data_IF_820965238047
#
_entry.id   IF_820965238047
#
_cell.length_a   1.000
_cell.length_b   1.000
_cell.length_c   1.000
_cell.angle_alpha   90.00
_cell.angle_beta   90.00
_cell.angle_gamma   90.00
#
_symmetry.space_group_name_H-M   'P 1'
#
loop_
_entity.id
_entity.type
_entity.pdbx_description
1 polymer ?
#
# COMPACT_ATOMS: atom_id res chain seq x y z
N UNK A 1 -0.41 -10.27 1.65
CA UNK A 1 0.46 -8.97 2.03
C UNK A 1 -0.36 -7.69 1.30
N UNK A 2 0.23 -6.21 1.57
CA UNK A 2 -0.42 -5.01 0.48
C UNK A 2 -0.17 -5.52 -0.88
N UNK A 3 0.98 -6.28 -1.10
CA UNK A 3 0.95 -6.71 -2.86
C UNK A 3 -0.11 -7.32 -3.22
N UNK A 4 -0.46 -8.69 -2.62
CA UNK A 4 -1.70 -9.58 -2.97
C UNK A 4 -2.79 -8.80 -2.59
N UNK A 5 -3.07 -7.75 -1.77
CA UNK A 5 -4.22 -7.39 -1.79
C UNK A 5 -4.73 -6.49 -2.82
N UNK A 6 -3.59 -5.51 -4.06
CA UNK A 6 -3.15 -4.75 -4.83
C UNK A 6 -3.40 -5.83 -6.21
N UNK A 7 -2.77 -7.28 -5.96
CA UNK A 7 -3.24 -8.32 -7.05
C UNK A 7 -4.44 -8.80 -6.97
N UNK A 8 -5.13 -8.64 -6.35
CA UNK A 8 -6.21 -9.48 -6.12
C UNK A 8 -7.23 -8.35 -6.43
N UNK A 9 -7.46 -7.39 -6.40
CA UNK A 9 -8.42 -6.02 -6.37
C UNK A 9 -8.85 -6.00 -8.36
N UNK A 10 -9.18 -6.99 -8.40
CA UNK A 10 -9.67 -6.78 -9.97
C UNK A 10 -11.13 -6.03 -9.88
N UNK A 11 -11.47 -5.37 -9.16
CA UNK A 11 -12.13 -4.16 -9.11
C UNK A 11 -12.36 -2.36 -9.06
N UNK A 12 -10.66 -2.73 -9.35
CA UNK A 12 -10.45 -1.42 -8.60
C UNK A 12 -10.87 0.07 -10.15
N UNK A 13 -11.91 -0.18 -10.76
CA UNK A 13 -12.87 0.68 -11.61
C UNK A 13 -13.71 1.19 -10.97
N UNK A 14 -14.66 0.92 -9.68
CA UNK A 14 -15.62 1.64 -8.86
C UNK A 14 -15.08 2.49 -7.92
N UNK A 15 -16.13 3.43 -7.63
CA UNK A 15 -15.39 4.15 -5.66
C UNK A 15 -15.93 3.32 -4.97
N UNK A 16 -16.43 2.09 -4.54
CA UNK A 16 -17.09 1.30 -3.72
C UNK A 16 -15.70 0.35 -3.62
N UNK A 17 -15.27 0.06 -4.66
CA UNK A 17 -13.91 -1.13 -4.86
C UNK A 17 -12.48 -0.08 -4.41
N UNK A 18 -12.31 0.78 -4.66
CA UNK A 18 -11.51 1.90 -3.94
C UNK A 18 -11.80 2.23 -2.51
N UNK A 19 -12.59 2.31 -2.07
CA UNK A 19 -12.47 2.30 -0.54
C UNK A 19 -12.36 1.05 0.23
N UNK A 20 -12.96 -0.34 -0.34
CA UNK A 20 -13.01 -1.28 -0.01
C UNK A 20 -11.11 -1.78 0.38
N UNK A 21 -10.24 -1.57 -1.17
CA UNK A 21 -9.43 -1.58 -1.62
C UNK A 21 -7.67 -0.97 0.05
N UNK A 22 -9.05 0.57 -0.09
CA UNK A 22 -7.62 1.33 0.61
C UNK A 22 -7.99 0.62 2.56
N UNK A 23 -9.61 0.05 2.50
CA UNK A 23 -9.34 -0.41 3.70
C UNK A 23 -8.16 -2.10 4.25
N UNK A 24 -8.43 -2.51 2.78
CA UNK A 24 -7.50 -4.05 3.33
C UNK A 24 -6.40 -3.30 3.17
N UNK A 25 -5.77 -2.35 2.55
CA UNK A 25 -4.22 -1.74 2.64
C UNK A 25 -4.09 -1.21 3.95
N UNK A 26 -4.52 -0.32 4.67
CA UNK A 26 -5.00 0.08 5.98
C UNK A 26 -4.33 -1.40 6.80
N UNK A 27 -5.42 -1.93 6.64
CA UNK A 27 -5.61 -2.92 7.63
C UNK A 27 -3.72 -3.97 7.78
N UNK A 28 -3.48 -3.81 6.40
CA UNK A 28 -1.91 -4.63 6.46
C UNK A 28 -0.96 -3.96 6.58
N UNK A 29 -1.15 -2.42 6.12
CA UNK A 29 -0.35 -1.78 6.66
C UNK A 29 0.28 -1.54 8.10
N UNK A 30 -1.13 -1.35 8.95
CA UNK A 30 -1.10 -1.33 10.75
C UNK A 30 -0.35 -2.79 11.12
N UNK A 31 -0.85 -4.44 10.41
CA UNK A 31 -0.49 -5.29 10.82
C UNK A 31 1.14 -5.61 10.44
N UNK A 32 2.23 -4.90 9.66
CA UNK A 32 3.14 -4.31 9.54
C UNK A 32 3.94 -3.82 10.60
N UNK A 33 3.36 -2.90 11.05
CA UNK A 33 3.62 -2.04 12.43
C UNK A 33 3.49 -2.31 13.13
N UNK A 34 1.94 -3.19 13.48
CA UNK A 34 1.80 -3.93 14.77
C UNK A 34 2.94 -5.06 15.22
N UNK A 35 3.34 -5.71 13.68
CA UNK A 35 3.91 -7.46 14.14
C UNK A 35 5.85 -6.25 14.47
N UNK A 36 5.96 -5.37 13.77
CA UNK A 36 7.63 -4.98 13.73
C UNK A 36 8.38 -5.06 15.22
N UNK A 37 9.53 -5.71 15.18
CA UNK A 37 10.14 -6.03 16.14
C UNK A 37 11.88 -5.85 15.60
N UNK A 38 11.64 -5.05 14.65
CA UNK A 38 13.04 -4.32 14.31
C UNK A 38 13.50 -3.38 15.08
N UNK A 39 15.46 -3.04 15.24
CA UNK A 39 15.97 -2.18 15.62
C UNK A 39 16.28 -1.82 14.80
N UNK A 40 17.57 -0.33 14.72
CA UNK A 40 18.29 0.29 14.20
C UNK A 40 18.06 0.77 12.85
N UNK A 41 19.19 0.76 12.20
CA UNK A 41 19.00 1.45 10.26
C UNK A 41 18.05 0.41 9.35
N UNK A 42 18.26 -0.83 10.14
CA UNK A 42 17.19 -1.65 8.47
C UNK A 42 15.57 -1.40 9.40
N UNK A 43 15.09 -0.98 10.44
CA UNK A 43 14.06 -0.50 10.66
C UNK A 43 13.71 0.97 10.15
N UNK A 44 14.46 1.68 10.81
CA UNK A 44 14.47 3.36 9.88
C UNK A 44 13.91 2.80 8.40
N UNK A 45 15.25 2.58 8.10
CA UNK A 45 14.66 2.08 5.91
C UNK A 45 13.54 1.47 5.72
N UNK A 46 13.06 0.30 6.43
CA UNK A 46 11.84 -0.55 6.21
C UNK A 46 11.15 0.72 6.40
N UNK A 47 10.85 1.64 7.50
CA UNK A 47 10.21 2.52 8.10
C UNK A 47 9.96 3.50 7.18
N UNK A 48 11.07 4.01 6.52
CA UNK A 48 11.08 5.26 4.95
C UNK A 48 10.42 4.91 4.09
N UNK A 49 10.58 3.43 3.77
CA UNK A 49 10.20 3.01 2.53
C UNK A 49 8.46 3.07 2.76
N UNK A 50 7.92 2.46 3.79
CA UNK A 50 6.63 1.92 3.76
C UNK A 50 5.85 3.20 4.28
N UNK A 51 6.34 4.37 4.79
CA UNK A 51 6.10 5.46 4.84
C UNK A 51 4.94 6.31 3.80
N UNK A 52 5.77 6.53 2.94
CA UNK A 52 4.77 6.91 1.51
C UNK A 52 3.43 6.83 1.18
N UNK A 53 3.16 4.94 1.61
CA UNK A 53 2.20 4.16 1.47
C UNK A 53 1.18 4.18 2.26
N UNK A 54 1.36 4.74 3.53
CA UNK A 54 0.33 5.59 4.43
C UNK A 54 -0.54 6.09 3.75
N UNK A 55 0.39 7.37 2.89
CA UNK A 55 -0.17 8.37 2.51
C UNK A 55 -1.17 8.31 1.23
N UNK A 56 -0.57 7.19 0.52
CA UNK A 56 -1.63 6.69 -1.18
C UNK A 56 -2.51 5.97 -0.88
N UNK A 57 -2.65 5.23 0.73
CA UNK A 57 -3.69 4.44 1.22
C UNK A 57 -4.78 5.45 1.17
N UNK A 58 -4.20 6.56 2.38
CA UNK A 58 -5.47 7.80 2.33
C UNK A 58 -5.88 8.56 1.90
N UNK A 59 -5.37 8.77 0.69
CA UNK A 59 -6.11 9.23 -0.62
C UNK A 59 -6.37 8.15 -1.64
N UNK A 60 -6.15 6.76 -1.85
CA UNK A 60 -7.26 5.65 -2.58
C UNK A 60 -8.61 5.67 -1.97
N UNK A 61 -8.82 5.90 -0.64
CA UNK A 61 -9.99 6.08 -0.15
C UNK A 61 -10.92 6.67 -0.29
N UNK A 62 -10.31 7.88 -1.05
CA UNK A 62 -11.35 9.16 -1.67
C UNK A 62 -11.12 9.38 -2.80
N UNK A 63 -10.66 8.24 -3.36
CA UNK A 63 -10.26 8.55 -5.21
C UNK A 63 -11.18 7.80 -5.88
N UNK A 64 -12.30 8.30 -7.26
CA UNK A 64 -12.84 7.95 -8.02
C UNK A 64 -12.79 7.48 -9.42
N UNK A 65 -13.16 6.75 -10.11
CA UNK A 65 -12.98 6.56 -11.52
C UNK A 65 -11.80 6.67 -11.97
N UNK A 66 -10.69 7.19 -12.66
CA UNK A 66 -9.85 6.95 -13.32
C UNK A 66 -8.52 7.05 -11.94
N UNK A 67 -8.82 8.15 -11.27
CA UNK A 67 -7.84 8.94 -10.12
C UNK A 67 -7.47 7.40 -9.27
N UNK A 68 -9.22 6.49 -9.25
CA UNK A 68 -8.36 5.10 -8.48
C UNK A 68 -7.84 4.13 -9.14
N UNK A 69 -7.75 4.16 -10.22
CA UNK A 69 -7.02 3.06 -10.55
C UNK A 69 -5.34 3.38 -11.23
N UNK A 70 -4.72 4.92 -11.62
CA UNK A 70 -4.07 5.47 -11.31
C UNK A 70 -3.38 5.25 -10.05
N UNK A 71 -3.98 5.72 -9.17
CA UNK A 71 -3.06 5.65 -7.55
C UNK A 71 -2.80 4.19 -7.24
N UNK A 72 -3.86 2.51 -7.77
CA UNK A 72 -3.30 1.41 -7.37
C UNK A 72 -2.18 0.76 -8.26
N UNK A 73 -2.00 1.56 -9.78
CA UNK A 73 -1.39 1.43 -10.25
C UNK A 73 0.46 2.06 -9.63
N UNK A 74 0.42 3.11 -9.21
CA UNK A 74 1.12 3.98 -8.69
C UNK A 74 1.91 3.31 -7.25
N UNK A 75 0.73 2.47 -6.67
CA UNK A 75 1.23 1.94 -5.61
C UNK A 75 1.93 0.21 -5.80
N UNK A 76 1.30 -0.09 -6.65
CA UNK A 76 1.99 -1.08 -7.44
C UNK A 76 2.95 -0.94 -7.52
N UNK A 77 3.44 -0.26 -8.61
CA UNK A 77 4.50 0.09 -9.06
C UNK A 77 5.75 0.76 -7.72
N UNK A 78 5.19 1.14 -6.94
CA UNK A 78 5.76 1.18 -5.52
C UNK A 78 6.63 0.22 -4.60
N UNK A 79 5.49 -0.65 -4.50
CA UNK A 79 5.58 -1.87 -4.11
C UNK A 79 6.59 -3.09 -4.89
N UNK A 80 6.53 -2.92 -6.21
CA UNK A 80 7.38 -3.96 -6.80
C UNK A 80 8.87 -3.27 -7.00
N UNK A 81 9.53 -2.38 -6.35
CA UNK A 81 10.75 -1.90 -6.16
C UNK A 81 11.50 -1.97 -4.47
N UNK A 82 10.75 -2.84 -3.65
CA UNK A 82 11.11 -3.46 -2.46
C UNK A 82 12.21 -4.78 -2.72
N UNK A 83 12.32 -5.10 -3.64
CA UNK A 83 13.43 -5.95 -3.82
C UNK A 83 14.39 -5.46 -4.20
N UNK A 84 14.62 -4.06 -5.09
CA UNK A 84 15.52 -3.44 -4.99
C UNK A 84 16.40 -2.89 -3.79
N UNK A 85 15.83 -2.67 -2.58
CA UNK A 85 16.18 -2.20 -1.12
C UNK A 85 16.51 -3.10 0.12
N UNK A 86 15.69 -4.46 -0.37
CA UNK A 86 15.42 -5.25 1.03
C UNK A 86 16.31 -6.79 0.57
N UNK A 87 15.96 -6.93 -0.60
CA UNK A 87 16.82 -8.25 -1.08
C UNK A 87 18.17 -8.56 -1.41
#
# INVERSE_FOLDING_TARGET
>A
SMQQAIQDSTQAESPAGCAQLAARLTASFDGIIRQCTMTGEAHEQLHHYILPLKRDIATLSTAEGTDCAEQVVKMATYLSTYADYFE
#
